data_IF_663894743047
#
_entry.id   IF_663894743047
#
_cell.length_a   1.000
_cell.length_b   1.000
_cell.length_c   1.000
_cell.angle_alpha   90.00
_cell.angle_beta   90.00
_cell.angle_gamma   90.00
#
_symmetry.space_group_name_H-M   'P 1'
#
loop_
_entity.id
_entity.type
_entity.pdbx_description
1 polymer ?
#
# COMPACT_ATOMS: atom_id res chain seq x y z
N UNK A 1 20.65 -12.67 9.76
CA UNK A 1 20.79 -11.67 8.96
C UNK A 1 20.00 -10.74 9.20
N UNK A 2 19.43 -9.79 10.29
CA UNK A 2 18.71 -8.82 10.46
C UNK A 2 18.72 -7.65 9.36
N UNK A 3 17.55 -7.36 8.66
CA UNK A 3 17.29 -6.75 7.49
C UNK A 3 17.38 -5.35 7.97
N UNK A 4 17.87 -4.03 8.29
CA UNK A 4 17.17 -2.90 8.65
C UNK A 4 16.43 -2.04 7.98
N UNK A 5 15.16 -2.14 8.48
CA UNK A 5 14.21 -1.97 7.66
C UNK A 5 14.00 -0.28 7.55
N UNK A 6 14.87 0.59 6.64
CA UNK A 6 14.95 2.06 7.03
C UNK A 6 13.83 2.55 6.63
N UNK A 7 12.88 4.06 7.00
CA UNK A 7 11.84 4.23 7.14
C UNK A 7 11.63 4.60 5.42
N UNK A 8 11.93 4.41 4.84
CA UNK A 8 11.76 5.91 3.38
C UNK A 8 11.74 5.74 1.80
N UNK A 9 11.61 4.70 1.27
CA UNK A 9 11.58 4.02 0.06
C UNK A 9 10.32 3.45 0.08
N UNK A 10 9.21 4.89 -0.65
CA UNK A 10 7.80 4.02 -1.25
C UNK A 10 8.00 3.79 -2.64
N UNK A 11 8.31 2.38 -2.70
CA UNK A 11 8.73 2.14 -4.15
C UNK A 11 7.59 1.48 -4.80
N UNK A 12 7.66 1.79 -6.27
CA UNK A 12 6.69 1.49 -7.11
C UNK A 12 6.67 -0.36 -7.38
N UNK A 13 5.96 -0.95 -7.14
CA UNK A 13 5.42 -2.28 -7.36
C UNK A 13 5.73 -2.71 -8.47
N UNK A 14 6.23 -4.21 -8.87
CA UNK A 14 6.14 -4.34 -10.08
C UNK A 14 4.57 -5.02 -10.42
N UNK A 15 4.32 -5.12 -11.98
CA UNK A 15 2.79 -4.52 -12.43
C UNK A 15 2.39 -6.34 -12.25
N UNK A 16 3.17 -7.59 -12.25
CA UNK A 16 2.37 -8.78 -11.89
C UNK A 16 1.71 -8.75 -10.10
N UNK A 17 2.36 -7.90 -9.38
CA UNK A 17 1.69 -7.77 -8.16
C UNK A 17 0.46 -6.48 -7.82
N UNK A 18 0.75 -5.71 -8.69
CA UNK A 18 -0.11 -4.40 -8.86
C UNK A 18 -1.92 -5.30 -9.56
N UNK A 19 -1.45 -5.91 -10.56
CA UNK A 19 -2.47 -6.69 -10.97
C UNK A 19 -3.25 -7.87 -9.93
N UNK A 20 -2.58 -8.23 -8.94
CA UNK A 20 -3.09 -9.25 -8.02
C UNK A 20 -3.48 -8.58 -7.10
N UNK A 21 -3.13 -6.97 -6.62
CA UNK A 21 -4.11 -5.86 -5.21
C UNK A 21 -4.86 -5.42 -6.47
N UNK A 22 -5.30 -5.33 -7.67
CA UNK A 22 -5.98 -4.82 -8.29
C UNK A 22 -7.76 -5.67 -8.17
N UNK A 23 -6.66 -7.00 -8.59
CA UNK A 23 -8.29 -8.52 -8.07
C UNK A 23 -8.84 -8.47 -6.89
N UNK A 24 -7.79 -8.13 -6.00
CA UNK A 24 -8.03 -8.24 -4.47
C UNK A 24 -9.10 -7.17 -3.98
N UNK A 25 -9.25 -6.03 -4.34
CA UNK A 25 -9.53 -5.03 -4.46
C UNK A 25 -11.13 -5.04 -4.94
N UNK A 26 -10.96 -5.09 -5.70
CA UNK A 26 -11.73 -5.39 -6.60
C UNK A 26 -13.18 -6.54 -6.22
N UNK A 27 -12.68 -7.17 -5.74
CA UNK A 27 -13.19 -8.70 -5.22
C UNK A 27 -13.85 -8.43 -4.18
N UNK A 28 -12.85 -8.20 -2.93
CA UNK A 28 -13.65 -7.63 -1.58
C UNK A 28 -13.70 -6.77 -0.85
N UNK A 29 -13.90 -5.85 -1.66
CA UNK A 29 -13.95 -3.99 -1.08
C UNK A 29 -13.20 -3.49 -0.03
N UNK A 30 -11.78 -4.37 -0.02
CA UNK A 30 -11.36 -3.97 1.71
C UNK A 30 -10.18 -3.05 1.30
N UNK A 31 -11.06 -1.94 0.97
CA UNK A 31 -10.31 -0.52 1.08
C UNK A 31 -9.67 -0.38 2.47
N UNK A 32 -8.28 -0.65 2.85
CA UNK A 32 -7.79 -0.52 4.56
C UNK A 32 -7.98 1.10 4.69
N UNK A 33 -7.64 1.78 3.71
CA UNK A 33 -7.27 3.73 3.49
C UNK A 33 -7.17 4.26 5.41
N UNK A 34 -8.65 4.20 6.27
CA UNK A 34 -8.19 4.32 7.36
C UNK A 34 -7.33 3.66 8.31
N UNK A 35 -7.48 2.62 8.30
CA UNK A 35 -6.05 1.74 8.73
C UNK A 35 -5.01 2.38 8.72
N UNK A 36 -4.88 2.19 7.14
CA UNK A 36 -3.53 2.81 6.71
C UNK A 36 -3.22 4.32 7.30
N UNK A 37 -4.16 5.31 7.24
CA UNK A 37 -4.13 6.57 7.85
C UNK A 37 -4.00 6.56 9.31
N UNK A 38 -4.30 6.06 10.55
CA UNK A 38 -3.92 5.62 11.17
C UNK A 38 -2.71 5.07 12.11
N UNK A 39 -2.32 4.03 11.14
CA UNK A 39 -1.27 3.70 11.18
C UNK A 39 0.07 4.29 10.68
N UNK A 40 -0.02 5.60 9.25
CA UNK A 40 1.03 6.16 9.33
C UNK A 40 0.91 7.63 10.13
N UNK A 41 0.18 7.50 10.34
CA UNK A 41 -0.30 9.23 10.94
C UNK A 41 -0.23 10.48 10.23
N UNK A 42 0.23 10.02 8.97
CA UNK A 42 0.37 10.85 7.64
C UNK A 42 -0.69 11.08 6.86
N UNK A 43 -1.51 11.84 6.75
CA UNK A 43 -2.90 11.88 6.14
C UNK A 43 -2.93 12.46 4.72
N UNK A 44 -1.70 13.40 5.00
CA UNK A 44 -1.15 14.01 3.46
C UNK A 44 -0.59 13.21 2.47
N UNK A 45 -0.36 11.75 2.77
CA UNK A 45 0.96 11.09 2.22
C UNK A 45 -0.46 10.10 1.28
N UNK A 46 -1.53 9.83 2.23
CA UNK A 46 -2.56 9.51 1.63
C UNK A 46 -3.83 9.97 1.13
N UNK A 47 -3.69 11.16 0.98
CA UNK A 47 -4.84 12.13 0.20
C UNK A 47 -4.39 11.99 -1.89
N UNK A 48 -3.09 11.59 -2.08
CA UNK A 48 -2.70 11.24 -3.14
C UNK A 48 -2.95 9.54 -3.51
N UNK A 49 -3.80 8.94 -3.02
CA UNK A 49 -4.18 7.61 -3.30
C UNK A 49 -5.90 7.26 -2.99
N UNK A 50 -5.90 6.49 -4.39
CA UNK A 50 -7.53 6.46 -4.17
C UNK A 50 -8.26 5.06 -3.29
N UNK A 51 -6.96 3.94 -3.08
CA UNK A 51 -7.27 3.19 -2.39
C UNK A 51 -6.26 2.17 -1.68
N UNK A 52 -6.25 2.08 -0.53
CA UNK A 52 -5.14 1.37 -0.12
C UNK A 52 -5.60 -0.46 0.54
N UNK A 53 -4.92 -1.48 0.53
CA UNK A 53 -4.83 -3.03 0.90
C UNK A 53 -4.08 -3.57 1.16
N UNK A 54 -4.21 -4.10 2.72
CA UNK A 54 -2.94 -4.83 2.64
C UNK A 54 -2.68 -6.28 2.18
N UNK A 55 -1.78 -6.61 1.92
CA UNK A 55 -1.38 -7.12 1.18
C UNK A 55 0.45 -8.48 2.01
N UNK A 56 0.56 -9.84 2.23
CA UNK A 56 2.07 -10.31 2.58
C UNK A 56 2.34 -9.60 3.24
N UNK A 57 1.83 -8.90 4.47
CA UNK A 57 2.42 -8.10 5.42
C UNK A 57 2.58 -6.76 5.66
N UNK A 58 2.46 -6.13 4.31
CA UNK A 58 2.77 -4.76 3.98
C UNK A 58 1.34 -4.36 3.09
N UNK A 59 1.40 -3.00 3.48
CA UNK A 59 0.37 -1.76 3.00
C UNK A 59 1.07 -1.61 1.69
N UNK A 60 -0.24 -1.56 0.81
CA UNK A 60 -0.16 -0.79 -0.45
C UNK A 60 -1.34 -0.06 -0.70
N UNK A 61 -1.09 1.01 -1.54
CA UNK A 61 -1.88 1.94 -2.13
C UNK A 61 -1.62 2.38 -3.53
N UNK A 62 -2.76 2.78 -4.02
CA UNK A 62 -2.62 3.00 -5.41
C UNK A 62 -3.54 4.41 -5.59
N UNK A 63 -2.25 5.15 -6.23
CA UNK A 63 -2.28 6.24 -7.19
C UNK A 63 -3.72 6.42 -7.73
N UNK A 64 -3.82 7.82 -8.47
CA UNK A 64 -5.07 8.16 -9.42
C UNK A 64 -4.35 7.93 -10.72
N UNK A 65 -3.30 7.48 -10.82
CA UNK A 65 -2.65 7.19 -12.22
C UNK A 65 -2.56 5.35 -12.14
N UNK A 66 -3.00 4.79 -11.26
CA UNK A 66 -3.32 3.36 -11.07
C UNK A 66 -2.48 2.74 -10.87
N UNK A 67 -1.03 3.39 -10.38
CA UNK A 67 0.14 2.45 -9.72
C UNK A 67 0.34 2.16 -8.56
N UNK A 68 0.46 1.02 -8.02
CA UNK A 68 0.78 0.08 -6.65
C UNK A 68 1.99 0.90 -6.40
N UNK A 69 2.25 1.58 -4.73
CA UNK A 69 2.82 1.62 -3.96
C UNK A 69 3.37 1.10 -3.03
N UNK A 70 4.35 0.40 -2.06
CA UNK A 70 4.45 0.17 -0.73
C UNK A 70 4.37 0.86 -0.13
N UNK A 71 3.55 1.03 0.89
CA UNK A 71 3.65 2.37 1.93
C UNK A 71 4.07 1.54 3.04
N UNK A 72 4.04 1.03 3.66
CA UNK A 72 4.39 0.41 4.79
C UNK A 72 4.51 -1.06 4.95
N UNK A 73 5.67 -2.16 5.64
CA UNK A 73 5.66 -3.17 5.61
C UNK A 73 6.24 -3.55 7.10
N UNK A 74 5.42 -4.41 7.76
CA UNK A 74 5.27 -5.66 9.00
C UNK A 74 5.81 -6.60 8.68
N UNK A 75 7.48 -6.07 8.73
CA UNK A 75 8.44 -7.69 8.96
C UNK A 75 8.49 -8.14 10.44
#
# INVERSE_FOLDING_TARGET
MAKNVTPSQLSIISPALGRHLDQRVGSQSQDERETVLEKLGDASTLLKYDVCTWWDGCYYCRDEDGNWTEVKCYL
#
